data_IF_220568669281
#
_entry.id   IF_220568669281
#
_cell.length_a   1.000
_cell.length_b   1.000
_cell.length_c   1.000
_cell.angle_alpha   90.00
_cell.angle_beta   90.00
_cell.angle_gamma   90.00
#
_symmetry.space_group_name_H-M   'P 1'
#
loop_
_entity.id
_entity.type
_entity.pdbx_description
1 polymer ?
#
# COMPACT_ATOMS: atom_id res chain seq x y z
N UNK A 1 3.15 -5.44 9.16
CA UNK A 1 2.72 -4.61 7.43
C UNK A 1 4.06 -4.00 7.70
N UNK A 2 4.47 -3.71 5.85
CA UNK A 2 5.28 -2.49 5.53
C UNK A 2 4.68 -1.51 5.01
N UNK A 3 5.42 0.01 4.68
CA UNK A 3 4.84 0.44 4.18
C UNK A 3 5.47 1.32 3.06
N UNK A 4 5.36 1.95 2.00
CA UNK A 4 6.20 2.51 0.75
C UNK A 4 5.77 3.85 0.95
N UNK A 5 7.20 4.47 0.76
CA UNK A 5 6.97 5.65 0.83
C UNK A 5 6.74 6.89 2.13
N UNK A 6 7.04 5.74 3.24
CA UNK A 6 6.73 5.60 4.53
C UNK A 6 7.02 7.31 5.34
N UNK A 7 8.20 8.13 4.02
CA UNK A 7 8.74 8.86 4.52
C UNK A 7 7.75 10.45 3.74
N UNK A 8 6.75 10.17 3.39
CA UNK A 8 5.83 10.60 2.71
C UNK A 8 4.37 11.56 3.45
N UNK A 9 3.86 12.33 2.75
CA UNK A 9 2.66 12.66 3.70
C UNK A 9 1.77 11.60 3.81
N UNK A 10 1.80 10.92 3.04
CA UNK A 10 0.74 10.17 3.26
C UNK A 10 1.31 8.64 4.13
N UNK A 11 2.23 8.20 3.70
CA UNK A 11 2.75 7.06 4.38
C UNK A 11 3.15 7.42 6.22
N UNK A 12 3.86 9.11 6.19
CA UNK A 12 4.10 9.16 7.84
C UNK A 12 2.81 9.62 8.48
N UNK A 13 1.53 9.45 7.97
CA UNK A 13 0.37 9.59 8.97
C UNK A 13 -0.02 7.96 8.98
N UNK A 14 0.53 7.35 8.33
CA UNK A 14 -0.14 5.80 7.92
C UNK A 14 0.62 5.32 9.49
N UNK A 15 2.36 5.11 8.97
CA UNK A 15 2.96 5.04 10.26
C UNK A 15 2.90 5.78 11.72
N UNK A 16 2.10 7.06 11.73
CA UNK A 16 1.62 6.94 13.03
C UNK A 16 0.52 6.73 13.61
N UNK A 17 -0.22 6.73 12.70
CA UNK A 17 -1.69 5.59 13.05
C UNK A 17 -1.26 4.28 13.59
N UNK A 18 -0.74 3.15 12.76
CA UNK A 18 -0.07 2.22 13.66
C UNK A 18 0.31 2.51 14.86
N UNK A 19 1.23 3.27 14.95
CA UNK A 19 1.95 3.40 16.05
C UNK A 19 0.96 3.71 17.44
N UNK A 20 0.00 4.67 17.24
CA UNK A 20 -1.53 4.96 17.82
C UNK A 20 -1.96 3.72 18.74
N UNK A 21 -2.33 2.95 16.72
CA UNK A 21 -3.04 1.93 17.18
C UNK A 21 -2.48 0.38 17.58
N UNK A 22 -1.11 0.23 17.94
CA UNK A 22 -0.38 -1.04 18.23
C UNK A 22 -0.24 -1.51 17.41
N UNK A 23 -0.49 -1.50 15.80
CA UNK A 23 0.19 -2.29 14.48
C UNK A 23 1.35 -2.13 14.19
N UNK A 24 1.79 -3.49 14.46
CA UNK A 24 3.19 -3.88 13.70
C UNK A 24 3.52 -3.16 12.26
N UNK A 25 4.21 -2.33 12.61
CA UNK A 25 5.16 -1.73 11.14
C UNK A 25 6.77 -2.29 10.93
N UNK A 26 6.60 -3.71 10.37
CA UNK A 26 7.66 -4.19 10.31
C UNK A 26 8.76 -4.11 9.31
N UNK A 27 8.21 -2.93 8.02
CA UNK A 27 8.90 -2.44 7.15
C UNK A 27 8.97 -1.15 6.56
N UNK A 28 9.48 -0.50 6.61
CA UNK A 28 9.69 0.70 5.90
C UNK A 28 10.38 1.11 4.97
N UNK A 29 9.77 1.71 3.87
CA UNK A 29 11.04 1.87 2.45
C UNK A 29 10.29 3.82 1.79
N UNK A 30 11.34 4.02 2.38
CA UNK A 30 11.74 5.69 1.94
C UNK A 30 13.11 5.66 0.73
N UNK A 31 12.57 7.22 0.76
CA UNK A 31 14.05 7.40 -0.70
C UNK A 31 15.34 6.86 -0.27
N UNK A 32 15.59 6.71 1.53
CA UNK A 32 17.45 6.55 1.55
C UNK A 32 16.96 4.52 1.29
N UNK A 33 16.40 4.17 1.28
CA UNK A 33 16.16 2.80 0.70
C UNK A 33 14.83 1.64 1.54
N UNK A 34 14.97 0.38 1.86
CA UNK A 34 14.27 0.05 2.64
C UNK A 34 14.79 -0.96 3.93
N UNK A 35 14.44 -0.67 4.93
CA UNK A 35 14.63 -0.89 6.43
C UNK A 35 13.06 -2.48 7.06
N UNK A 36 13.82 -3.44 6.85
CA UNK A 36 12.72 -4.71 6.91
C UNK A 36 13.31 -5.37 8.05
N UNK A 37 12.61 -5.63 9.57
CA UNK A 37 12.78 -5.71 10.72
C UNK A 37 12.18 -7.08 11.02
N UNK A 38 11.25 -7.42 10.26
CA UNK A 38 10.48 -9.01 9.90
C UNK A 38 9.30 -8.90 8.45
N UNK A 39 8.97 -10.08 8.67
CA UNK A 39 8.19 -10.69 6.84
C UNK A 39 6.90 -10.25 6.78
N UNK A 40 6.32 -8.99 6.29
CA UNK A 40 5.32 -8.60 6.36
C UNK A 40 4.76 -9.09 5.78
N UNK A 41 2.84 -8.94 5.87
CA UNK A 41 1.95 -9.81 5.36
C UNK A 41 0.68 -8.96 4.72
N UNK A 42 1.43 -7.43 4.95
CA UNK A 42 0.67 -6.71 3.94
C UNK A 42 1.42 -5.61 3.54
N UNK A 43 1.80 -4.86 2.31
CA UNK A 43 2.40 -4.17 1.91
C UNK A 43 1.40 -2.75 1.57
N UNK A 44 1.57 -1.59 2.13
CA UNK A 44 0.69 -0.56 1.46
C UNK A 44 1.81 0.30 0.99
N UNK A 45 1.70 0.61 -0.56
CA UNK A 45 2.50 1.42 -1.44
C UNK A 45 1.47 2.63 -1.72
N UNK A 46 1.94 3.79 -1.28
CA UNK A 46 1.67 4.93 -1.19
C UNK A 46 2.54 5.60 -1.91
N UNK A 47 3.97 5.57 -2.30
CA UNK A 47 5.24 5.77 -3.36
C UNK A 47 4.70 6.86 -4.10
N UNK A 48 5.87 7.13 -4.48
CA UNK A 48 5.65 7.90 -6.46
C UNK A 48 6.00 7.10 -6.92
N UNK A 49 5.42 7.24 -8.33
CA UNK A 49 5.80 6.29 -9.56
C UNK A 49 7.22 6.39 -10.07
N UNK A 50 8.04 7.53 -9.81
CA UNK A 50 9.35 8.11 -9.90
C UNK A 50 10.41 6.96 -9.13
N UNK A 51 9.83 6.94 -8.13
CA UNK A 51 10.79 5.81 -7.07
C UNK A 51 10.90 4.90 -7.62
N UNK A 52 12.19 4.08 -7.83
CA UNK A 52 12.71 2.66 -7.86
C UNK A 52 12.26 1.43 -6.80
N UNK A 53 11.12 1.18 -6.64
CA UNK A 53 10.34 0.24 -5.40
C UNK A 53 10.00 -0.61 -6.39
N UNK A 54 10.07 -1.47 -6.38
CA UNK A 54 9.65 -3.11 -7.11
C UNK A 54 8.56 -3.44 -6.17
N UNK A 55 7.77 -3.00 -5.64
CA UNK A 55 6.29 -3.28 -4.61
C UNK A 55 6.38 -4.59 -5.27
N UNK A 56 5.74 -5.11 -6.29
CA UNK A 56 5.16 -6.45 -6.22
C UNK A 56 7.12 -7.39 -6.79
N UNK A 57 8.09 -7.09 -6.85
CA UNK A 57 8.95 -8.19 -6.30
C UNK A 57 8.85 -8.47 -5.12
N UNK A 58 8.83 -7.28 -4.16
CA UNK A 58 8.96 -7.65 -2.94
C UNK A 58 7.64 -8.64 -2.18
N UNK A 59 6.78 -8.24 -2.74
CA UNK A 59 5.69 -8.96 -2.49
C UNK A 59 5.28 -10.29 -2.92
N UNK A 60 5.88 -10.75 -3.89
CA UNK A 60 6.22 -11.85 -4.46
C UNK A 60 7.27 -12.86 -3.82
N UNK A 61 8.44 -12.03 -3.01
CA UNK A 61 9.57 -12.58 -2.34
C UNK A 61 8.75 -12.56 -1.17
N UNK A 62 8.30 -11.90 -0.51
CA UNK A 62 8.01 -12.32 0.98
C UNK A 62 6.51 -13.13 1.29
N UNK A 63 5.86 -13.23 -0.21
CA UNK A 63 4.64 -13.49 -0.19
C UNK A 63 3.77 -13.01 0.50
N UNK A 64 3.88 -11.43 0.45
CA UNK A 64 2.74 -10.45 1.51
C UNK A 64 1.75 -10.00 0.26
N UNK A 65 0.21 -9.34 0.64
CA UNK A 65 -0.64 -8.58 0.33
C UNK A 65 0.05 -7.18 -0.29
N UNK A 66 -0.70 -7.01 -1.27
CA UNK A 66 -0.09 -5.22 -1.86
C UNK A 66 -1.37 -4.41 -2.07
N UNK A 67 -1.21 -3.62 -1.07
CA UNK A 67 -2.24 -2.32 -1.19
C UNK A 67 -1.43 -0.98 -2.27
N UNK A 68 -1.88 -1.06 -3.62
CA UNK A 68 -0.92 0.05 -4.58
C UNK A 68 -1.86 0.97 -4.71
N UNK A 69 -1.84 2.40 -3.86
CA UNK A 69 -2.46 3.24 -4.13
C UNK A 69 -1.23 4.51 -4.74
N UNK A 70 -0.47 3.84 -5.53
CA UNK A 70 0.86 4.82 -5.69
C UNK A 70 -0.19 5.60 -7.74
N UNK A 71 -0.16 6.85 -7.45
CA UNK A 71 -0.78 7.93 -8.45
C UNK A 71 -0.12 7.46 -9.92
N UNK A 72 0.85 6.64 -10.08
CA UNK A 72 0.98 5.97 -11.49
C UNK A 72 0.16 5.10 -12.38
N UNK A 73 0.23 5.44 -13.62
CA UNK A 73 -0.52 4.52 -14.40
C UNK A 73 -0.02 4.12 -15.35
N UNK A 74 1.39 4.10 -15.44
CA UNK A 74 2.67 2.85 -15.87
C UNK A 74 1.80 1.44 -16.73
N UNK A 75 1.01 1.21 -17.66
CA UNK A 75 0.68 0.31 -17.90
C UNK A 75 1.30 -0.84 -18.18
N UNK A 76 2.83 -0.76 -18.28
CA UNK A 76 3.61 -2.47 -17.65
C UNK A 76 3.95 -2.53 -16.26
N UNK A 77 3.92 -1.97 -15.50
CA UNK A 77 3.61 -1.70 -13.61
C UNK A 77 1.99 -2.05 -13.52
N UNK A 78 1.29 -2.16 -14.26
CA UNK A 78 -0.73 -2.61 -14.25
C UNK A 78 -0.08 -4.03 -14.68
N UNK A 79 0.38 -4.00 -15.59
CA UNK A 79 0.63 -5.67 -16.34
C UNK A 79 1.56 -6.43 -14.75
N UNK A 80 2.29 -5.89 -14.63
CA UNK A 80 2.87 -6.82 -13.10
C UNK A 80 2.55 -7.00 -12.19
N UNK A 81 1.49 -5.94 -11.73
CA UNK A 81 0.36 -6.00 -10.47
C UNK A 81 -0.26 -6.74 -10.97
N UNK A 82 -0.98 -7.33 -12.27
CA UNK A 82 -1.83 -8.38 -12.57
C UNK A 82 -1.39 -9.96 -12.44
N UNK A 83 -0.13 -10.05 -12.64
CA UNK A 83 0.57 -11.44 -12.44
C UNK A 83 1.16 -11.65 -11.02
N UNK A 84 1.22 -10.84 -10.32
CA UNK A 84 1.38 -10.59 -9.31
C UNK A 84 -0.05 -11.22 -8.14
N UNK A 85 -0.88 -10.24 -9.10
CA UNK A 85 -2.48 -11.19 -8.29
C UNK A 85 -2.65 -12.66 -8.15
N UNK A 86 -1.85 -13.64 -9.28
CA UNK A 86 -2.27 -14.63 -9.66
C UNK A 86 -1.52 -15.55 -8.01
N UNK A 87 -0.67 -14.71 -7.43
CA UNK A 87 0.30 -15.42 -6.38
C UNK A 87 -0.46 -15.11 -5.09
N UNK A 88 -0.89 -13.55 -5.04
CA UNK A 88 -1.19 -13.01 -3.80
C UNK A 88 -1.99 -11.94 -3.89
N UNK A 89 -2.70 -11.33 -2.25
CA UNK A 89 -4.11 -10.04 -2.63
C UNK A 89 -3.50 -8.97 -2.90
N UNK A 90 -4.00 -8.54 -4.45
CA UNK A 90 -3.37 -7.06 -4.97
C UNK A 90 -4.49 -6.08 -4.87
N UNK A 91 -4.47 -5.50 -4.04
CA UNK A 91 -5.66 -4.40 -3.91
C UNK A 91 -5.42 -3.04 -4.63
N UNK A 92 -6.51 -2.71 -5.47
CA UNK A 92 -5.72 -1.04 -6.29
C UNK A 92 -6.37 0.26 -5.65
N UNK A 93 -5.79 1.21 -5.67
CA UNK A 93 -6.57 2.44 -4.77
C UNK A 93 -5.69 3.66 -5.28
N UNK A 94 -5.85 3.52 -6.74
CA UNK A 94 -5.24 4.62 -7.60
C UNK A 94 -5.90 5.86 -8.03
N UNK A 95 -7.30 6.37 -7.27
CA UNK A 95 -7.69 7.20 -7.19
C UNK A 95 -8.15 8.09 -5.96
N UNK A 96 -7.22 8.03 -5.58
CA UNK A 96 -6.73 8.80 -4.05
C UNK A 96 -6.95 10.98 -4.89
N UNK A 97 -7.68 11.70 -5.29
CA UNK A 97 -7.69 12.56 -5.08
C UNK A 97 -6.97 13.33 -3.84
N UNK A 98 -5.82 14.13 -3.82
CA UNK A 98 -5.44 14.48 -2.52
C UNK A 98 -5.30 15.81 -1.99
N UNK A 99 -6.53 16.25 -1.68
CA UNK A 99 -6.94 17.46 -0.96
C UNK A 99 -6.18 17.20 0.40
N UNK A 100 -5.32 17.67 1.01
CA UNK A 100 -4.46 17.82 2.10
C UNK A 100 -5.50 17.97 3.20
N UNK A 101 -6.50 18.06 3.21
CA UNK A 101 -8.15 18.37 4.18
C UNK A 101 -7.82 16.55 3.88
N UNK A 102 -8.00 15.46 5.45
CA UNK A 102 -8.74 14.29 5.10
C UNK A 102 -7.48 13.03 5.54
N UNK A 103 -6.35 13.46 4.72
CA UNK A 103 -4.93 12.33 5.34
C UNK A 103 -5.07 11.46 6.14
N UNK A 104 -5.37 11.61 7.55
CA UNK A 104 -6.23 11.11 8.49
C UNK A 104 -7.39 9.97 8.59
N UNK A 105 -7.79 10.29 7.94
CA UNK A 105 -9.40 9.35 7.26
C UNK A 105 -9.02 8.70 6.42
N UNK A 106 -8.18 9.21 5.10
CA UNK A 106 -7.62 8.18 4.01
C UNK A 106 -6.87 7.21 4.93
N UNK A 107 -6.26 7.79 5.36
CA UNK A 107 -4.84 6.76 5.95
C UNK A 107 -5.62 5.37 6.90
N UNK A 108 -6.29 6.17 7.50
CA UNK A 108 -7.74 4.86 8.29
C UNK A 108 -8.41 3.90 7.75
N UNK A 109 -8.70 4.64 6.46
CA UNK A 109 -9.63 3.51 5.43
C UNK A 109 -8.61 2.65 4.48
N UNK A 110 -6.94 3.04 4.19
CA UNK A 110 -6.29 2.51 3.85
C UNK A 110 -5.79 1.46 4.69
N UNK A 111 -5.73 1.48 6.47
CA UNK A 111 -5.41 0.24 7.33
C UNK A 111 -6.32 -0.39 7.05
N UNK A 112 -7.67 -0.26 7.27
CA UNK A 112 -8.79 -0.89 7.35
C UNK A 112 -8.83 -1.86 6.05
N UNK A 113 -9.00 -1.12 4.88
CA UNK A 113 -8.29 -2.15 3.83
C UNK A 113 -7.34 -2.80 3.50
N UNK A 114 -6.10 -2.92 4.21
CA UNK A 114 -5.05 -3.49 4.33
C UNK A 114 -4.98 -4.52 5.06
N UNK A 115 -6.01 -4.55 6.32
CA UNK A 115 -5.81 -5.65 7.14
C UNK A 115 -7.08 -6.70 6.51
N UNK A 116 -7.80 -6.21 5.69
CA UNK A 116 -9.08 -7.24 4.84
C UNK A 116 -8.27 -8.15 4.34
N UNK A 117 -7.05 -7.43 3.73
CA UNK A 117 -6.19 -8.08 2.28
C UNK A 117 -5.08 -8.77 2.79
N UNK A 118 -5.03 -8.21 3.97
CA UNK A 118 -3.61 -9.61 4.56
C UNK A 118 -4.03 -10.67 4.59
N UNK A 119 -5.52 -10.72 4.66
CA UNK A 119 -6.19 -12.34 5.35
C UNK A 119 -7.01 -12.98 3.72
N UNK A 120 -6.84 -12.11 2.84
CA UNK A 120 -7.45 -12.43 1.37
C UNK A 120 -7.00 -13.63 1.14
N UNK A 121 -7.94 -14.24 -0.13
CA UNK A 121 -7.32 -15.16 -1.22
C UNK A 121 -6.61 -14.27 -2.15
N UNK A 122 -5.78 -15.07 -3.10
CA UNK A 122 -4.54 -14.38 -4.35
C UNK A 122 -6.11 -13.97 -5.05
N UNK A 123 -5.47 -12.95 -5.49
CA UNK A 123 -6.53 -12.11 -6.44
C UNK A 123 -6.51 -10.51 -6.78
N UNK A 124 -7.31 -10.25 -7.98
CA UNK A 124 -6.81 -8.82 -8.31
C UNK A 124 -8.42 -8.04 -7.67
N UNK A 125 -8.24 -6.95 -6.92
CA UNK A 125 -9.12 -6.30 -6.10
C UNK A 125 -8.99 -5.07 -6.78
N UNK A 126 -10.16 -4.31 -6.81
CA UNK A 126 -10.14 -2.64 -7.61
C UNK A 126 -10.74 -2.44 -6.16
N UNK A 127 -10.23 -1.21 -5.27
CA UNK A 127 -10.61 -0.66 -4.41
C UNK A 127 -11.32 0.46 -4.71
N UNK A 128 -11.70 1.52 -5.96
CA UNK A 128 -11.43 2.51 -6.44
C UNK A 128 -12.90 3.25 -5.29
N UNK A 129 -13.97 2.49 -5.14
CA UNK A 129 -15.49 3.08 -4.90
C UNK A 129 -14.93 2.95 -3.12
N UNK A 130 -14.21 2.20 -2.81
CA UNK A 130 -14.14 2.02 -1.00
C UNK A 130 -13.49 4.14 -0.81
N UNK A 131 -13.00 4.30 -1.51
CA UNK A 131 -12.39 5.49 -0.96
C UNK A 131 -12.75 6.91 -1.65
N UNK A 132 -14.42 6.55 -2.20
CA UNK A 132 -14.87 8.11 -2.81
C UNK A 132 -15.45 8.65 -1.30
N UNK A 133 -15.37 9.93 -0.68
CA UNK A 133 -16.22 10.77 -0.32
C UNK A 133 -17.90 10.09 -0.33
N UNK A 134 -18.37 9.79 0.67
CA UNK A 134 -19.48 10.21 0.24
C UNK A 134 -20.28 11.34 0.21
N UNK A 135 -20.85 12.05 -1.05
CA UNK A 135 -20.78 13.43 -1.04
C UNK A 135 -22.52 13.68 -0.08
#
# INVERSE_FOLDING_TARGET
>A
MAIVGADGPLGSVIDRLCGQQSVAVVGRVTRSGWVIDGPPTVVIDVGSAENLWDSAEFCQRWSSALLYCAANRDPDGFTRLRELSATVPVGLATTLARPETGLELLAAQLLGVAGELASAAPGWYPMADRFCAAN
#
